data_IF_020184292615
#
_entry.id   IF_020184292615
#
_cell.length_a   1.000
_cell.length_b   1.000
_cell.length_c   1.000
_cell.angle_alpha   90.00
_cell.angle_beta   90.00
_cell.angle_gamma   90.00
#
_symmetry.space_group_name_H-M   'P 1'
#
loop_
_entity.id
_entity.type
_entity.pdbx_description
1 polymer ?
#
# COMPACT_ATOMS: atom_id res chain seq x y z
N UNK A 1 22.95 3.66 -0.03
CA UNK A 1 23.65 4.66 0.83
C UNK A 1 22.59 5.83 0.99
N UNK A 2 22.29 6.35 1.95
CA UNK A 2 21.68 7.36 2.85
C UNK A 2 22.57 8.71 2.40
N UNK A 3 21.68 9.90 1.78
CA UNK A 3 22.18 11.42 1.64
C UNK A 3 22.02 11.71 2.83
N UNK A 4 22.65 12.44 3.45
CA UNK A 4 21.94 13.38 4.68
C UNK A 4 21.20 12.68 5.95
N UNK A 5 21.20 11.58 6.00
CA UNK A 5 20.52 10.43 6.87
C UNK A 5 18.74 10.09 6.22
N UNK A 6 18.88 10.56 5.36
CA UNK A 6 17.56 10.16 4.93
C UNK A 6 17.76 9.12 3.40
N UNK A 7 16.87 8.59 3.74
CA UNK A 7 16.65 7.65 2.32
C UNK A 7 16.50 7.75 1.07
N UNK A 8 16.97 6.75 0.33
CA UNK A 8 17.25 7.61 -0.99
C UNK A 8 16.10 7.43 -1.81
N UNK A 9 15.48 6.70 -1.80
CA UNK A 9 13.88 6.55 -2.77
C UNK A 9 13.51 7.68 -2.17
N UNK A 10 12.67 7.64 -1.25
CA UNK A 10 11.86 7.99 -0.17
C UNK A 10 11.67 9.44 0.02
N UNK A 11 12.92 9.75 0.62
CA UNK A 11 13.73 11.04 1.06
C UNK A 11 13.56 11.52 2.52
N UNK A 12 12.91 10.31 3.38
CA UNK A 12 12.41 10.06 4.31
C UNK A 12 13.69 9.72 5.56
N UNK A 13 13.50 10.54 6.52
CA UNK A 13 14.18 9.97 7.75
C UNK A 13 13.81 9.57 8.86
N UNK A 14 14.22 9.20 10.44
CA UNK A 14 13.25 8.98 11.21
C UNK A 14 12.56 9.33 11.79
N UNK A 15 11.61 9.46 12.41
CA UNK A 15 10.71 10.66 13.10
C UNK A 15 9.52 11.23 11.62
N UNK A 16 10.04 11.40 10.34
CA UNK A 16 9.01 11.84 9.39
C UNK A 16 7.73 11.28 9.47
N UNK A 17 7.60 9.96 9.66
CA UNK A 17 6.82 9.16 8.89
C UNK A 17 6.41 8.40 10.58
N UNK A 18 4.90 8.35 10.58
CA UNK A 18 4.50 7.40 11.62
C UNK A 18 4.81 5.90 11.51
N UNK A 19 4.14 5.09 12.82
CA UNK A 19 3.95 3.58 12.62
C UNK A 19 2.84 2.95 11.99
N UNK A 20 2.38 3.70 11.10
CA UNK A 20 1.35 3.14 10.50
C UNK A 20 0.85 4.31 9.21
N UNK A 21 1.14 3.32 8.39
CA UNK A 21 1.59 4.02 6.60
C UNK A 21 0.38 3.12 5.74
N UNK A 22 -0.51 4.21 5.25
CA UNK A 22 -0.94 3.81 4.05
C UNK A 22 -0.48 3.93 3.16
N UNK A 23 -0.71 2.98 1.53
CA UNK A 23 0.09 2.92 0.58
C UNK A 23 -0.72 2.70 -0.73
N UNK A 24 -1.48 4.06 -1.15
CA UNK A 24 -1.43 3.83 -2.64
C UNK A 24 -0.70 3.76 -3.58
N UNK A 25 -0.89 3.31 -5.08
CA UNK A 25 -0.36 3.55 -6.25
C UNK A 25 -0.04 4.60 -6.82
N UNK A 26 -1.10 5.07 -7.06
CA UNK A 26 -0.97 6.77 -7.64
C UNK A 26 -0.53 8.03 -6.19
N UNK A 27 0.48 8.56 -6.74
CA UNK A 27 0.96 9.60 -5.99
C UNK A 27 0.11 10.97 -5.85
N UNK A 28 -0.85 11.32 -7.07
CA UNK A 28 -2.19 11.91 -6.31
C UNK A 28 -3.54 11.52 -5.97
N UNK A 29 -3.31 10.35 -5.38
CA UNK A 29 -3.95 9.76 -3.93
C UNK A 29 -3.54 9.48 -2.62
N UNK A 30 -2.45 10.25 -2.64
CA UNK A 30 -1.69 11.06 -1.53
C UNK A 30 -2.35 12.07 -0.84
N UNK A 31 -2.58 12.86 -1.48
CA UNK A 31 -3.55 13.85 -0.86
C UNK A 31 -5.14 13.88 -0.78
N UNK A 32 -5.66 13.70 -1.28
CA UNK A 32 -7.11 12.83 -1.07
C UNK A 32 -7.05 11.49 0.38
N UNK A 33 -6.21 11.10 0.71
CA UNK A 33 -5.88 10.61 1.40
C UNK A 33 -5.79 11.61 2.70
N UNK A 34 -4.41 12.04 3.16
CA UNK A 34 -4.14 12.70 4.06
C UNK A 34 -5.45 13.97 4.34
N UNK A 35 -6.01 14.40 3.18
CA UNK A 35 -7.18 15.39 3.71
C UNK A 35 -8.20 14.57 4.93
N UNK A 36 -7.72 12.71 4.89
CA UNK A 36 -8.82 12.57 6.03
C UNK A 36 -8.24 12.29 7.50
N UNK A 37 -6.48 12.91 7.66
CA UNK A 37 -6.03 12.85 8.52
C UNK A 37 -5.87 14.24 9.01
N UNK A 38 -5.86 14.37 10.38
CA UNK A 38 -5.92 15.60 11.61
C UNK A 38 -4.23 15.90 10.86
N UNK A 39 -4.23 17.53 11.03
CA UNK A 39 -2.92 18.24 10.85
C UNK A 39 -1.95 17.67 9.81
N UNK A 40 -2.60 17.45 8.94
CA UNK A 40 -1.54 16.28 7.46
C UNK A 40 -0.81 17.17 6.44
N UNK A 41 0.48 17.12 6.82
CA UNK A 41 1.65 17.62 6.05
C UNK A 41 2.30 17.06 4.80
N UNK A 42 2.34 17.80 3.84
CA UNK A 42 3.49 17.13 2.72
C UNK A 42 4.81 16.93 3.58
N UNK A 43 5.39 15.80 3.61
CA UNK A 43 6.90 15.74 4.31
C UNK A 43 7.33 15.62 3.39
N UNK A 44 7.72 14.99 2.01
CA UNK A 44 9.01 14.86 0.89
C UNK A 44 7.95 14.07 -0.54
N UNK A 45 8.59 14.20 -1.23
CA UNK A 45 7.84 14.26 -2.98
C UNK A 45 9.62 13.91 -3.59
N UNK A 46 9.35 12.74 -3.56
CA UNK A 46 10.70 12.00 -4.86
C UNK A 46 10.45 11.26 -5.71
N UNK A 47 10.06 10.91 -6.96
CA UNK A 47 9.58 10.12 -8.21
C UNK A 47 8.87 9.73 -8.10
N UNK A 48 8.08 9.00 -7.91
CA UNK A 48 7.11 8.12 -8.01
C UNK A 48 6.70 8.39 -5.89
N UNK A 49 7.71 8.45 -5.05
CA UNK A 49 7.03 8.23 -3.78
C UNK A 49 6.62 10.04 -3.62
N UNK A 50 5.22 10.16 -2.90
CA UNK A 50 4.52 11.22 -2.08
C UNK A 50 4.35 11.00 -1.01
N UNK A 51 4.41 11.56 0.49
CA UNK A 51 4.28 11.15 1.39
C UNK A 51 3.59 12.33 2.66
N UNK A 52 2.33 11.57 2.99
CA UNK A 52 2.16 13.20 3.82
C UNK A 52 2.01 12.50 4.84
N UNK A 53 2.45 13.03 6.20
CA UNK A 53 2.28 12.82 7.89
C UNK A 53 0.98 13.48 8.44
N UNK A 54 0.57 13.41 9.34
CA UNK A 54 -0.22 13.89 10.18
C UNK A 54 -0.68 12.71 11.25
N UNK A 55 -2.36 12.73 11.63
CA UNK A 55 -2.78 11.99 13.22
C UNK A 55 -4.37 11.23 12.34
N UNK A 56 -4.27 10.66 13.10
CA UNK A 56 -5.48 9.83 13.90
C UNK A 56 -6.03 9.62 14.89
N UNK A 57 -6.53 9.89 15.63
CA UNK A 57 -7.19 9.29 16.80
C UNK A 57 -6.09 10.02 18.15
N UNK A 58 -5.43 10.76 17.37
CA UNK A 58 -3.71 11.00 17.99
C UNK A 58 -2.60 10.54 17.86
N UNK A 59 -2.87 9.60 16.79
CA UNK A 59 -1.57 8.50 16.25
C UNK A 59 -1.06 9.34 15.32
N UNK A 60 0.27 9.18 15.53
CA UNK A 60 0.89 9.85 14.05
C UNK A 60 0.64 8.90 13.11
N UNK A 61 0.42 9.08 11.55
CA UNK A 61 0.06 8.11 10.44
C UNK A 61 0.65 8.88 9.51
N UNK A 62 0.79 7.92 8.34
CA UNK A 62 1.86 8.75 6.48
C UNK A 62 1.11 8.25 5.62
N UNK A 63 0.96 8.65 4.71
CA UNK A 63 0.34 8.22 3.44
C UNK A 63 1.62 8.23 2.52
N UNK A 64 2.15 7.18 1.70
CA UNK A 64 3.58 7.09 0.86
C UNK A 64 3.41 6.33 -0.14
N UNK A 65 3.02 6.75 -1.35
CA UNK A 65 2.98 6.46 -2.87
C UNK A 65 3.81 5.63 -3.04
N UNK A 66 3.45 4.11 -3.34
CA UNK A 66 4.38 3.11 -4.05
C UNK A 66 4.80 2.82 -5.64
N UNK A 67 4.13 4.34 -6.25
CA UNK A 67 4.21 3.46 -8.19
C UNK A 67 3.28 2.33 -8.57
N UNK A 68 3.36 2.12 -9.59
CA UNK A 68 3.09 1.01 -10.27
C UNK A 68 4.04 -0.22 -9.83
N UNK A 69 3.53 -1.63 -9.99
CA UNK A 69 4.54 -2.53 -9.94
C UNK A 69 5.29 -2.86 -8.43
N UNK A 70 5.34 -3.93 -8.40
CA UNK A 70 6.18 -4.66 -6.89
C UNK A 70 7.17 -3.97 -6.84
N UNK A 71 8.38 -4.11 -7.82
CA UNK A 71 9.74 -3.37 -7.56
C UNK A 71 9.85 -2.20 -6.72
N UNK A 72 8.83 -0.70 -7.03
CA UNK A 72 8.65 -0.05 -6.95
C UNK A 72 7.83 -0.03 -5.12
N UNK A 73 6.94 -0.64 -5.03
CA UNK A 73 6.52 -0.90 -4.00
C UNK A 73 7.15 -1.51 -2.54
N UNK A 74 8.64 -2.17 -3.15
CA UNK A 74 9.38 -3.30 -2.18
C UNK A 74 10.45 -1.92 -1.81
N UNK A 75 10.68 -0.91 -2.96
CA UNK A 75 11.73 0.10 -2.43
C UNK A 75 10.91 1.00 -1.01
N UNK A 76 9.75 1.25 -1.64
CA UNK A 76 8.75 1.95 -0.61
C UNK A 76 8.94 1.44 0.84
N UNK A 77 8.40 0.06 0.77
CA UNK A 77 8.05 -0.40 2.07
C UNK A 77 9.65 -0.87 3.16
N UNK A 78 10.80 -1.16 2.01
CA UNK A 78 12.14 -1.40 2.98
C UNK A 78 12.55 -0.02 3.57
N UNK A 79 12.50 1.30 2.86
CA UNK A 79 12.99 2.19 3.67
C UNK A 79 12.25 3.04 4.39
N UNK A 80 10.73 2.83 4.58
CA UNK A 80 9.39 3.37 5.24
C UNK A 80 9.95 2.53 6.89
N UNK A 81 10.51 1.37 6.66
CA UNK A 81 10.71 0.07 7.39
C UNK A 81 11.69 1.01 8.56
N UNK A 82 13.05 1.08 7.74
CA UNK A 82 14.16 1.41 7.96
C UNK A 82 13.98 2.68 8.97
N UNK A 83 13.22 3.76 8.81
CA UNK A 83 12.49 5.08 9.26
C UNK A 83 11.47 5.10 10.02
N UNK A 84 11.06 3.81 10.69
CA UNK A 84 10.46 3.36 11.91
C UNK A 84 8.70 2.68 11.76
N UNK A 85 8.20 2.56 10.32
CA UNK A 85 7.15 2.27 10.11
C UNK A 85 6.98 0.79 10.43
N UNK A 86 6.08 0.25 10.79
CA UNK A 86 5.69 -1.16 10.59
C UNK A 86 4.67 -1.39 10.65
N UNK A 87 3.79 -0.90 10.29
CA UNK A 87 1.97 -1.57 10.06
C UNK A 87 1.66 -0.68 8.71
N UNK A 88 1.47 -1.60 7.44
CA UNK A 88 1.16 -1.33 6.09
C UNK A 88 0.32 -1.51 5.52
N UNK A 89 -0.50 -0.47 4.71
CA UNK A 89 -2.19 -1.23 4.69
C UNK A 89 -2.00 -0.79 3.31
N UNK A 90 -1.63 -1.11 2.17
CA UNK A 90 -1.84 -0.96 0.56
C UNK A 90 -3.82 -0.82 0.02
N UNK A 91 -3.38 0.85 -0.64
CA UNK A 91 -5.16 1.39 -0.94
C UNK A 91 -4.82 1.44 -2.19
N UNK A 92 -5.26 0.42 -3.32
CA UNK A 92 -5.34 0.08 -4.49
C UNK A 92 -6.51 0.29 -5.50
N UNK A 93 -6.35 0.24 -6.44
CA UNK A 93 -7.62 -0.10 -7.71
C UNK A 93 -7.42 -1.74 -8.08
N UNK A 94 -8.08 -2.68 -8.49
CA UNK A 94 -8.21 -3.86 -8.93
C UNK A 94 -9.19 -4.32 -10.04
N UNK A 95 -8.86 -4.76 -10.64
CA UNK A 95 -9.84 -5.58 -11.65
C UNK A 95 -10.66 -6.79 -11.61
N UNK A 96 -11.93 -6.85 -11.53
CA UNK A 96 -12.46 -7.92 -11.14
C UNK A 96 -12.29 -9.70 -11.84
N UNK A 97 -12.44 -10.87 -10.85
CA UNK A 97 -11.71 -11.73 -12.01
C UNK A 97 -13.34 -12.79 -11.95
N UNK A 98 -13.62 -12.64 -10.73
CA UNK A 98 -15.36 -13.15 -10.32
C UNK A 98 -16.68 -12.39 -11.10
N UNK A 99 -17.37 -13.06 -12.16
CA UNK A 99 -18.31 -12.28 -12.93
C UNK A 99 -19.63 -11.55 -11.84
N UNK A 100 -19.45 -12.08 -10.91
CA UNK A 100 -20.18 -11.35 -9.99
C UNK A 100 -19.67 -10.32 -9.17
N UNK A 101 -18.41 -9.33 -9.09
CA UNK A 101 -17.91 -8.87 -8.67
C UNK A 101 -18.28 -7.16 -9.73
N UNK A 102 -18.85 -6.06 -9.22
CA UNK A 102 -18.97 -4.90 -9.64
C UNK A 102 -18.45 -4.00 -8.98
N UNK A 103 -17.82 -3.12 -10.24
CA UNK A 103 -17.03 -1.83 -9.73
C UNK A 103 -17.38 -1.23 -8.57
N UNK A 104 -16.65 -0.75 -7.83
CA UNK A 104 -16.94 -0.06 -6.91
C UNK A 104 -17.11 -0.50 -5.45
N UNK A 105 -17.01 -2.55 -5.20
CA UNK A 105 -17.27 -3.19 -4.26
C UNK A 105 -15.39 -3.00 -3.75
N UNK A 106 -15.93 -3.24 -2.43
CA UNK A 106 -14.41 -3.29 -1.89
C UNK A 106 -13.88 -4.19 -1.80
N UNK A 107 -12.43 -5.06 -1.83
CA UNK A 107 -12.17 -6.45 -1.70
C UNK A 107 -11.10 -5.77 -0.29
N UNK A 108 -11.06 -7.20 0.33
CA UNK A 108 -9.77 -7.20 2.00
C UNK A 108 -9.26 -8.48 1.46
N UNK A 109 -7.93 -8.02 1.17
CA UNK A 109 -6.94 -8.79 0.35
C UNK A 109 -6.32 -9.75 1.32
N UNK A 110 -6.72 -11.28 1.61
CA UNK A 110 -6.23 -11.87 3.02
C UNK A 110 -4.59 -12.70 2.21
N UNK A 111 -4.45 -13.13 0.65
CA UNK A 111 -3.19 -13.31 0.36
C UNK A 111 -3.57 -13.14 -1.16
N UNK A 112 -2.06 -13.25 -1.94
CA UNK A 112 -2.00 -12.65 -3.43
C UNK A 112 -1.18 -13.70 -4.00
N UNK A 113 -1.71 -14.30 -5.54
CA UNK A 113 -0.98 -15.10 -6.19
C UNK A 113 0.11 -14.21 -6.73
N UNK A 114 1.48 -14.55 -6.63
CA UNK A 114 2.64 -14.42 -6.89
C UNK A 114 2.73 -14.31 -8.19
N UNK A 115 2.40 -13.86 -9.37
CA UNK A 115 2.62 -14.14 -10.58
C UNK A 115 3.80 -12.76 -10.96
N UNK A 116 4.75 -12.60 -10.36
CA UNK A 116 5.42 -11.21 -10.24
C UNK A 116 7.29 -11.78 -10.34
N UNK A 117 7.58 -10.89 -10.42
CA UNK A 117 8.93 -10.72 -10.18
C UNK A 117 9.73 -10.73 -8.77
N UNK A 118 9.28 -9.65 -8.06
CA UNK A 118 9.66 -9.29 -7.19
C UNK A 118 9.71 -9.99 -5.99
N UNK A 119 8.77 -10.51 -5.10
CA UNK A 119 8.66 -11.09 -4.59
C UNK A 119 9.63 -12.68 -4.12
N UNK A 120 10.23 -13.18 -5.84
CA UNK A 120 10.78 -13.96 -5.72
C UNK A 120 12.58 -14.26 -5.50
N UNK A 121 13.01 -13.14 -5.33
CA UNK A 121 13.79 -12.21 -4.85
C UNK A 121 14.27 -12.31 -3.15
N UNK A 122 13.06 -11.72 -2.44
CA UNK A 122 12.95 -12.11 -1.04
C UNK A 122 13.05 -13.43 -0.66
N UNK A 123 11.63 -14.38 -1.18
CA UNK A 123 11.06 -15.50 -0.52
C UNK A 123 11.60 -16.62 -1.64
N UNK A 124 11.47 -17.59 -1.82
CA UNK A 124 11.40 -18.79 -2.50
C UNK A 124 9.84 -18.67 -2.63
N UNK A 125 9.54 -19.19 -3.93
CA UNK A 125 8.28 -19.45 -4.98
C UNK A 125 7.02 -20.42 -4.05
N UNK A 126 7.22 -21.02 -3.00
CA UNK A 126 6.88 -21.70 -2.45
C UNK A 126 6.29 -21.09 -1.44
N UNK A 127 6.79 -20.39 -0.59
CA UNK A 127 6.28 -19.47 0.34
C UNK A 127 5.00 -18.19 0.32
N UNK A 128 3.73 -18.25 1.00
CA UNK A 128 2.69 -18.09 0.49
C UNK A 128 2.64 -16.62 0.69
N UNK A 129 2.24 -15.55 -0.17
CA UNK A 129 2.15 -14.50 0.25
C UNK A 129 0.54 -13.73 0.95
N UNK A 130 0.65 -14.00 2.12
CA UNK A 130 -0.40 -14.10 3.15
C UNK A 130 -0.58 -12.76 3.74
N UNK A 131 -1.92 -12.10 3.75
CA UNK A 131 -1.29 -10.63 4.60
C UNK A 131 -1.54 -10.99 5.84
N UNK A 132 -1.37 -9.93 6.84
CA UNK A 132 -1.41 -10.10 8.29
C UNK A 132 -2.15 -10.00 8.85
N UNK A 133 -2.86 -11.09 9.75
CA UNK A 133 -4.25 -11.92 10.16
C UNK A 133 -5.25 -10.89 10.92
N UNK A 134 -4.49 -10.24 12.12
CA UNK A 134 -4.96 -9.00 12.99
C UNK A 134 -5.62 -7.59 11.83
N UNK A 135 -4.76 -7.61 11.27
CA UNK A 135 -4.83 -6.33 10.41
C UNK A 135 -5.62 -6.89 9.21
N UNK A 136 -5.81 -7.94 8.78
CA UNK A 136 -6.84 -8.22 7.69
C UNK A 136 -8.40 -8.20 8.59
N UNK A 137 -8.88 -8.56 9.77
CA UNK A 137 -9.50 -8.70 10.60
C UNK A 137 -10.21 -7.23 11.16
N UNK A 138 -8.79 -6.27 11.18
CA UNK A 138 -9.34 -4.92 11.20
C UNK A 138 -10.25 -3.96 10.42
N UNK A 139 -9.77 -4.62 8.98
CA UNK A 139 -10.30 -4.03 7.92
C UNK A 139 -11.71 -4.89 7.96
N UNK A 140 -11.74 -5.76 7.97
CA UNK A 140 -13.30 -6.30 7.89
C UNK A 140 -14.19 -5.84 8.69
N UNK A 141 -13.64 -5.63 10.18
CA UNK A 141 -14.73 -5.16 11.04
C UNK A 141 -14.71 -3.75 10.78
N UNK A 142 -13.64 -2.82 10.47
CA UNK A 142 -14.04 -1.59 9.67
C UNK A 142 -14.78 -1.26 8.45
N UNK A 143 -14.78 -2.14 7.89
CA UNK A 143 -15.60 -2.33 6.73
C UNK A 143 -17.34 -2.49 7.26
N UNK A 144 -17.38 -3.44 8.11
CA UNK A 144 -19.00 -4.03 8.80
C UNK A 144 -19.34 -2.62 9.23
N UNK A 145 -18.38 -2.28 9.81
CA UNK A 145 -18.49 -0.74 11.09
C UNK A 145 -19.63 0.34 10.15
N UNK A 146 -18.90 0.82 8.66
CA UNK A 146 -19.41 1.53 8.20
C UNK A 146 -20.62 0.99 6.81
N UNK A 147 -20.94 -0.25 6.88
CA UNK A 147 -21.98 -0.85 6.23
C UNK A 147 -21.74 -0.88 4.59
N UNK A 148 -19.95 -0.90 4.00
CA UNK A 148 -19.68 -0.95 3.09
C UNK A 148 -20.08 -2.65 2.29
N UNK A 149 -20.50 -2.41 1.14
CA UNK A 149 -20.50 -4.01 0.65
C UNK A 149 -18.33 -3.94 0.83
N UNK A 150 -18.42 -5.19 1.21
CA UNK A 150 -16.65 -6.10 0.68
C UNK A 150 -16.84 -7.48 0.62
N UNK A 151 -15.86 -7.90 0.14
CA UNK A 151 -15.80 -9.36 0.14
C UNK A 151 -14.28 -9.60 0.48
N UNK A 152 -13.71 -10.94 1.03
CA UNK A 152 -12.49 -10.94 1.17
C UNK A 152 -11.77 -12.10 0.42
N UNK A 153 -10.24 -12.56 0.46
CA UNK A 153 -10.31 -13.26 -0.62
C UNK A 153 -8.88 -13.02 -1.40
N UNK A 154 -8.50 -13.49 -2.31
CA UNK A 154 -7.39 -13.87 -2.65
C UNK A 154 -7.29 -12.93 -4.26
N UNK A 155 -6.23 -12.04 -4.39
CA UNK A 155 -5.84 -11.53 -5.27
C UNK A 155 -4.82 -11.92 -5.96
N UNK A 156 -4.66 -11.31 -7.80
CA UNK A 156 -3.86 -11.84 -8.50
C UNK A 156 -2.83 -10.10 -8.58
N UNK A 157 -1.53 -10.66 -7.97
CA UNK A 157 -0.45 -9.25 -8.61
C UNK A 157 0.37 -10.03 -9.58
N UNK A 158 0.27 -9.14 -10.12
CA UNK A 158 1.45 -9.39 -11.62
C UNK A 158 2.16 -8.13 -12.72
N UNK A 159 3.31 -8.39 -13.23
CA UNK A 159 3.83 -7.21 -13.91
C UNK A 159 3.66 -6.21 -14.99
N UNK A 160 2.86 -7.57 -16.01
CA UNK A 160 2.47 -6.82 -17.55
C UNK A 160 0.94 -6.80 -17.32
N UNK A 161 0.51 -5.41 -17.16
CA UNK A 161 -0.80 -4.84 -17.36
C UNK A 161 -1.22 -5.41 -18.25
N UNK A 162 -0.78 -5.27 -19.87
CA UNK A 162 -1.33 -5.54 -20.87
C UNK A 162 -1.13 -7.13 -21.21
N UNK A 163 -0.56 -8.23 -19.99
CA UNK A 163 -0.68 -9.75 -20.18
C UNK A 163 -2.16 -9.77 -19.69
N UNK A 164 -2.90 -9.00 -19.38
CA UNK A 164 -4.12 -9.19 -18.97
C UNK A 164 -5.36 -8.85 -19.65
N UNK A 165 -4.96 -7.64 -20.13
CA UNK A 165 -5.97 -6.72 -20.99
C UNK A 165 -5.57 -6.31 -21.94
N UNK A 166 -6.11 -6.56 -23.24
CA UNK A 166 -5.10 -6.39 -24.81
C UNK A 166 -5.76 -4.58 -24.57
N UNK A 167 -4.73 -4.28 -25.38
CA UNK A 167 -5.05 -2.94 -26.06
C UNK A 167 -6.32 -2.50 -27.03
N UNK A 168 -6.87 -1.55 -26.90
CA UNK A 168 -7.82 -0.89 -27.77
C UNK A 168 -7.36 -0.04 -28.89
#
# INVERSE_FOLDING_TARGET
MEANGKQYHVQLAPGDVGRYVLLPGDPGRCEPIAALFDDAKLVASNREYVTYTGYLDGEKVSVTSTGIGCPSAAIAVEELAIVGADTFIRVGTSGAIQKDIVSGELAIISGAIRDEGTSIHYMPIEFPAVADLDLTQALQRAAKKTGVKFRTGITQSKDSFYGQHEPE
#
